data_IF_226202970060
#
_entry.id   IF_226202970060
#
_cell.length_a   1.000
_cell.length_b   1.000
_cell.length_c   1.000
_cell.angle_alpha   90.00
_cell.angle_beta   90.00
_cell.angle_gamma   90.00
#
_symmetry.space_group_name_H-M   'P 1'
#
loop_
_entity.id
_entity.type
_entity.pdbx_description
1 polymer ?
#
# COMPACT_ATOMS: atom_id res chain seq x y z
N UNK A 1 24.61 6.88 11.95
CA UNK A 1 23.15 6.57 12.38
C UNK A 1 22.23 5.82 11.24
N UNK A 2 21.96 4.60 12.23
CA UNK A 2 20.93 3.79 11.12
C UNK A 2 19.79 4.94 10.47
N UNK A 3 19.13 3.98 9.31
CA UNK A 3 18.49 4.42 8.35
C UNK A 3 17.53 3.46 8.14
N UNK A 4 15.92 3.39 8.16
CA UNK A 4 14.89 2.67 7.91
C UNK A 4 14.67 2.22 6.34
N UNK A 5 14.23 1.86 6.15
CA UNK A 5 13.61 1.44 4.60
C UNK A 5 12.29 1.35 5.26
N UNK A 6 10.83 2.32 4.21
CA UNK A 6 9.87 2.19 4.35
C UNK A 6 8.77 1.32 2.87
N UNK A 7 9.05 0.37 2.67
CA UNK A 7 8.46 -0.19 1.73
C UNK A 7 6.86 0.15 1.60
N UNK A 8 6.69 1.19 0.46
CA UNK A 8 4.44 1.18 0.82
C UNK A 8 4.54 0.44 -0.31
N UNK A 9 3.80 -0.82 -0.43
CA UNK A 9 2.49 -1.39 -1.37
C UNK A 9 1.90 -1.38 -1.19
N UNK A 10 1.01 -1.86 -2.84
CA UNK A 10 -0.37 -1.18 -3.04
C UNK A 10 -1.14 -2.11 -4.50
N UNK A 11 -2.05 -2.39 -3.98
CA UNK A 11 -2.45 -3.16 -5.82
C UNK A 11 -3.05 -1.53 -6.84
N UNK A 12 -2.38 -2.17 -8.04
CA UNK A 12 -2.52 -1.02 -9.20
C UNK A 12 -4.28 -1.42 -9.85
N UNK A 13 -4.32 -0.50 -10.95
CA UNK A 13 -5.47 -0.75 -11.35
C UNK A 13 -5.61 -1.70 -12.49
N UNK A 14 -5.06 -2.60 -12.68
CA UNK A 14 -4.95 -3.71 -14.02
C UNK A 14 -5.90 -4.73 -13.79
N UNK A 15 -6.69 -4.77 -14.71
CA UNK A 15 -7.72 -5.66 -14.59
C UNK A 15 -7.32 -7.09 -15.42
N UNK A 16 -8.05 -8.24 -15.16
CA UNK A 16 -9.01 -8.49 -14.20
C UNK A 16 -8.14 -8.47 -13.09
N UNK A 17 -6.86 -8.93 -13.29
CA UNK A 17 -5.93 -9.20 -11.97
C UNK A 17 -4.62 -7.79 -11.68
N UNK A 18 -4.85 -7.49 -10.60
CA UNK A 18 -4.20 -6.18 -10.11
C UNK A 18 -2.71 -6.67 -9.95
N UNK A 19 -1.77 -5.88 -10.25
CA UNK A 19 -0.42 -6.39 -9.47
C UNK A 19 -0.02 -5.54 -8.33
N UNK A 20 0.98 -6.37 -7.95
CA UNK A 20 1.47 -5.74 -6.67
C UNK A 20 2.83 -4.65 -6.90
N UNK A 21 2.02 -3.66 -6.37
CA UNK A 21 3.02 -2.22 -6.74
C UNK A 21 3.89 -1.78 -5.26
N UNK A 22 5.28 -1.44 -5.68
CA UNK A 22 5.63 -0.98 -4.42
C UNK A 22 6.53 0.33 -4.74
N UNK A 23 7.16 1.05 -3.49
CA UNK A 23 7.62 2.17 -3.62
C UNK A 23 8.27 2.65 -1.73
N UNK A 24 9.78 2.84 -2.44
CA UNK A 24 10.31 2.67 -0.78
C UNK A 24 10.95 4.23 -0.33
N UNK A 25 10.49 4.70 0.47
CA UNK A 25 11.13 5.96 1.61
C UNK A 25 12.11 5.47 2.74
N UNK A 26 12.65 6.11 2.69
CA UNK A 26 14.20 5.93 3.66
C UNK A 26 13.70 6.98 4.89
N UNK A 27 13.71 6.50 6.19
CA UNK A 27 13.20 6.94 7.48
C UNK A 27 14.00 7.34 8.03
N UNK A 28 14.44 8.12 8.98
CA UNK A 28 15.65 8.47 10.21
C UNK A 28 15.46 7.72 11.30
N UNK A 29 14.16 7.07 11.75
CA UNK A 29 13.38 6.36 13.05
C UNK A 29 12.89 4.99 12.39
N UNK A 30 12.94 4.45 13.24
CA UNK A 30 11.88 3.05 13.12
C UNK A 30 10.69 3.30 13.69
N UNK A 31 9.72 3.30 12.55
CA UNK A 31 8.24 3.71 13.00
C UNK A 31 7.78 2.74 14.17
N UNK A 32 7.00 2.97 14.91
CA UNK A 32 6.66 2.67 16.22
C UNK A 32 5.33 1.86 15.77
N UNK A 33 4.05 2.60 15.41
CA UNK A 33 3.15 2.56 14.45
C UNK A 33 2.53 2.76 13.51
N UNK A 34 1.66 2.37 12.89
CA UNK A 34 1.20 3.20 11.70
C UNK A 34 1.36 4.22 11.74
N UNK A 35 0.48 5.47 12.91
CA UNK A 35 0.90 6.89 13.00
C UNK A 35 2.29 7.54 12.56
N UNK A 36 3.03 6.98 12.17
CA UNK A 36 4.37 7.53 12.23
C UNK A 36 4.67 6.80 9.99
N UNK A 37 3.40 6.11 9.82
CA UNK A 37 3.75 5.92 8.26
C UNK A 37 2.83 7.18 7.90
N UNK A 38 3.54 8.17 6.71
CA UNK A 38 2.84 9.26 6.46
C UNK A 38 2.12 8.87 5.05
N UNK A 39 0.83 9.31 4.64
CA UNK A 39 0.30 9.56 3.63
C UNK A 39 1.44 9.83 2.90
N UNK A 40 1.79 8.92 1.05
CA UNK A 40 2.58 9.52 -0.14
C UNK A 40 1.65 9.30 -1.42
N UNK A 41 2.42 9.86 -2.20
CA UNK A 41 1.97 10.27 -3.46
C UNK A 41 2.55 9.85 -4.75
N UNK A 42 1.54 9.33 -5.45
CA UNK A 42 2.59 8.38 -6.70
C UNK A 42 1.83 9.11 -7.92
N UNK A 43 2.81 8.44 -9.20
CA UNK A 43 2.25 8.80 -10.30
C UNK A 43 0.91 7.75 -10.36
N UNK A 44 -0.66 7.58 -10.47
CA UNK A 44 -0.55 6.84 -11.55
C UNK A 44 -0.95 6.18 -12.90
N UNK A 45 -0.26 7.22 -13.37
CA UNK A 45 -0.44 6.70 -15.11
C UNK A 45 0.01 5.70 -15.16
N UNK A 46 0.99 4.99 -14.43
CA UNK A 46 1.65 3.89 -14.88
C UNK A 46 1.36 2.66 -14.39
N UNK A 47 0.35 3.04 -13.75
CA UNK A 47 0.03 1.86 -12.86
C UNK A 47 -1.66 1.41 -13.18
N UNK A 48 -2.16 1.75 -13.81
CA UNK A 48 -3.30 2.13 -14.86
C UNK A 48 -4.58 2.84 -13.73
N UNK A 49 -3.80 3.84 -12.87
CA UNK A 49 -4.80 4.33 -11.87
C UNK A 49 -5.28 5.77 -12.23
N UNK A 50 -4.98 6.43 -12.93
CA UNK A 50 -5.29 7.65 -13.40
C UNK A 50 -4.68 8.19 -14.90
N UNK A 51 -5.01 8.96 -15.32
CA UNK A 51 -4.81 9.47 -16.78
C UNK A 51 -3.00 10.44 -16.25
N UNK A 52 -2.78 10.43 -17.54
CA UNK A 52 -1.26 11.07 -17.72
C UNK A 52 -1.17 12.78 -17.51
N UNK A 53 -2.55 12.93 -17.49
CA UNK A 53 -3.21 14.70 -17.28
C UNK A 53 -3.15 15.01 -16.19
N UNK A 54 -3.77 13.78 -15.45
CA UNK A 54 -4.26 14.06 -14.04
C UNK A 54 -3.70 12.98 -13.13
N UNK A 55 -2.74 12.93 -12.93
CA UNK A 55 -1.72 11.57 -12.92
C UNK A 55 -1.74 11.20 -11.02
N UNK A 56 -2.21 11.89 -10.31
CA UNK A 56 -1.36 12.01 -8.60
C UNK A 56 -2.59 11.63 -8.09
N UNK A 57 -2.07 10.35 -7.70
CA UNK A 57 -2.84 9.30 -6.53
C UNK A 57 -2.31 8.93 -5.21
N UNK A 58 -3.09 9.26 -3.93
CA UNK A 58 -2.57 8.45 -2.86
C UNK A 58 -2.27 7.49 -2.22
N UNK A 59 -1.35 7.22 -1.41
CA UNK A 59 -1.03 6.18 -1.01
C UNK A 59 -1.23 6.31 0.97
N UNK A 60 -2.64 5.55 1.66
CA UNK A 60 -2.90 5.52 2.39
C UNK A 60 -2.80 4.62 3.47
N UNK A 61 -1.57 4.29 4.91
CA UNK A 61 -1.31 3.29 5.31
C UNK A 61 -2.34 3.01 5.92
N UNK A 62 -2.36 1.29 6.02
CA UNK A 62 -3.64 0.66 6.52
C UNK A 62 -2.95 -0.51 7.45
N UNK A 63 -1.42 -1.01 6.95
CA UNK A 63 -1.30 -2.01 7.89
C UNK A 63 0.57 -1.56 8.30
N UNK A 64 1.26 -1.63 9.22
CA UNK A 64 2.54 -2.08 9.32
C UNK A 64 3.16 -3.23 9.75
N UNK A 65 3.81 -3.99 8.74
CA UNK A 65 4.72 -4.70 9.07
C UNK A 65 6.42 -4.64 9.35
N UNK A 66 6.97 -5.27 10.54
CA UNK A 66 8.39 -4.97 10.24
C UNK A 66 9.04 -6.70 9.31
N UNK A 67 9.98 -6.17 8.58
CA UNK A 67 10.43 -6.62 6.97
C UNK A 67 11.40 -7.93 7.87
N UNK A 68 10.91 -9.52 7.72
CA UNK A 68 11.84 -10.25 8.36
C UNK A 68 13.05 -10.73 7.49
N UNK A 69 12.98 -10.31 6.16
CA UNK A 69 14.06 -10.88 5.19
C UNK A 69 14.74 -9.31 4.88
N UNK A 70 14.73 -8.25 5.58
CA UNK A 70 15.82 -7.24 5.64
C UNK A 70 15.81 -6.42 6.86
N UNK A 71 17.27 -6.54 6.76
CA UNK A 71 17.53 -5.49 8.44
C UNK A 71 17.09 -3.79 8.06
N UNK A 72 16.73 -3.20 9.08
CA UNK A 72 16.04 -1.92 9.64
C UNK A 72 14.96 -1.60 8.29
N UNK A 73 14.17 -2.83 8.17
CA UNK A 73 13.06 -2.50 7.22
C UNK A 73 11.59 -2.92 7.33
N UNK A 74 10.64 -2.69 6.95
CA UNK A 74 9.29 -2.57 7.42
C UNK A 74 8.59 -2.22 5.98
N UNK A 75 7.60 -3.10 5.99
CA UNK A 75 6.38 -3.28 5.12
C UNK A 75 4.99 -2.16 5.48
N UNK A 76 4.68 -1.43 4.62
CA UNK A 76 3.78 -0.29 4.79
C UNK A 76 2.56 -1.22 3.90
N UNK A 77 1.44 -1.65 4.15
CA UNK A 77 0.15 -2.04 3.12
C UNK A 77 -0.05 -0.77 2.72
N UNK A 78 -0.62 -0.49 1.88
CA UNK A 78 -1.97 1.08 1.09
C UNK A 78 -2.69 0.43 0.65
N UNK A 79 -3.55 1.61 0.93
CA UNK A 79 -4.97 1.55 0.16
C UNK A 79 -4.77 2.77 -1.07
N UNK A 80 -4.90 2.74 -2.30
CA UNK A 80 -5.36 3.79 -3.28
C UNK A 80 -6.54 5.25 -2.93
N UNK A 81 -6.25 6.39 -2.54
CA UNK A 81 -7.21 7.44 -2.50
C UNK A 81 -6.83 8.15 -3.51
N UNK A 82 -7.41 9.55 -3.68
CA UNK A 82 -7.47 10.01 -4.72
C UNK A 82 -6.86 11.00 -4.20
N UNK A 83 -6.70 12.67 -4.77
CA UNK A 83 -6.10 13.65 -3.99
C UNK A 83 -6.68 14.10 -3.27
N UNK A 84 -7.98 14.41 -3.70
CA UNK A 84 -9.25 15.32 -2.50
C UNK A 84 -9.62 14.03 -1.21
N UNK A 85 -9.10 12.92 -1.15
CA UNK A 85 -9.30 12.44 -0.09
C UNK A 85 -9.85 11.01 -0.15
N UNK A 86 -11.13 10.81 -1.20
CA UNK A 86 -11.72 9.98 -1.20
C UNK A 86 -11.02 8.53 -1.70
N UNK A 87 -11.60 7.60 -1.52
CA UNK A 87 -10.86 6.10 -1.84
C UNK A 87 -11.27 6.09 -3.90
N UNK A 88 -9.84 5.68 -4.77
CA UNK A 88 -9.64 5.70 -5.48
C UNK A 88 -10.60 4.46 -6.07
N UNK A 89 -11.21 4.95 -7.35
CA UNK A 89 -12.07 3.78 -8.11
C UNK A 89 -11.56 2.23 -8.26
N UNK A 90 -10.51 2.10 -8.04
CA UNK A 90 -9.65 0.94 -8.09
C UNK A 90 -9.33 -0.01 -6.94
N UNK A 91 -10.02 1.00 -5.52
CA UNK A 91 -9.85 0.53 -4.39
C UNK A 91 -10.40 -0.23 -3.80
N UNK A 92 -10.83 -1.18 -4.06
CA UNK A 92 -11.83 -2.55 -3.51
C UNK A 92 -11.67 -2.65 -1.88
N UNK A 93 -10.71 -2.50 -1.07
CA UNK A 93 -10.66 -2.60 0.43
C UNK A 93 -11.35 -1.26 0.88
N UNK A 94 -11.91 -0.24 0.60
CA UNK A 94 -12.69 0.88 0.88
C UNK A 94 -13.82 0.26 1.08
N UNK A 95 -14.31 -0.48 -0.08
CA UNK A 95 -16.14 -0.99 0.08
C UNK A 95 -16.12 -2.14 1.10
N UNK A 96 -14.78 -2.55 1.68
CA UNK A 96 -15.21 -3.91 2.78
C UNK A 96 -15.57 -3.04 4.12
N UNK A 97 -17.32 -4.07 4.31
CA UNK A 97 -17.26 -4.04 5.81
C UNK A 97 -16.78 -5.05 6.96
N UNK A 98 -16.14 -4.70 7.36
CA UNK A 98 -15.83 -5.68 8.57
C UNK A 98 -16.38 -5.38 9.94
N UNK A 99 -17.86 -6.37 9.63
CA UNK A 99 -18.54 -6.58 10.36
C UNK A 99 -18.98 -7.95 10.95
N UNK A 100 -17.97 -8.87 10.58
CA UNK A 100 -17.77 -10.32 10.60
C UNK A 100 -17.01 -10.67 11.51
N UNK A 101 -17.07 -11.57 12.41
CA UNK A 101 -15.56 -11.96 12.74
C UNK A 101 -15.12 -13.30 11.83
N UNK A 102 -15.19 -13.40 10.74
CA UNK A 102 -14.49 -14.20 9.81
C UNK A 102 -13.00 -14.69 9.72
N UNK A 103 -12.60 -15.69 9.79
CA UNK A 103 -11.44 -16.21 9.60
C UNK A 103 -11.17 -16.44 8.34
N UNK A 104 -9.99 -16.40 7.85
CA UNK A 104 -9.20 -16.50 6.69
C UNK A 104 -8.13 -17.90 6.66
N UNK A 105 -8.03 -18.37 5.64
CA UNK A 105 -6.71 -19.29 5.75
C UNK A 105 -6.20 -19.38 3.98
N UNK A 106 -4.82 -19.49 3.74
CA UNK A 106 -4.10 -19.45 2.57
C UNK A 106 -3.60 -20.82 2.32
N UNK A 107 -3.70 -21.17 0.99
CA UNK A 107 -3.48 -22.44 1.16
C UNK A 107 -2.52 -22.35 -0.63
N UNK A 108 -1.06 -22.60 -0.60
CA UNK A 108 -0.22 -22.45 -1.34
C UNK A 108 0.21 -23.74 -1.97
N UNK A 109 -0.31 -23.96 -3.46
CA UNK A 109 -0.89 -25.61 -4.31
C UNK A 109 0.32 -25.20 -5.37
N UNK A 110 1.04 -26.40 -5.33
CA UNK A 110 1.89 -26.47 -6.86
C UNK A 110 1.49 -27.98 -7.62
N UNK A 111 1.71 -27.63 -9.06
CA UNK A 111 1.71 -28.60 -9.93
C UNK A 111 3.48 -29.71 -9.41
#
# INVERSE_FOLDING_TARGET
>A
MAKYKLEYIWLDGYTPVPNLRGKTRIASEAPNSLDDCPMWGFDGSSTQQADGSDSDCMLKPVKLYPDAGRNNAFIVMCEVMLPNGDPHPSNHRASIIDDEDAWFGLEQEYF
#
